data_IF_069950402772
#
_entry.id   IF_069950402772
#
_cell.length_a   1.000
_cell.length_b   1.000
_cell.length_c   1.000
_cell.angle_alpha   90.00
_cell.angle_beta   90.00
_cell.angle_gamma   90.00
#
_symmetry.space_group_name_H-M   'P 1'
#
loop_
_entity.id
_entity.type
_entity.pdbx_description
1 polymer ?
#
# COMPACT_ATOMS: atom_id res chain seq x y z
N UNK A 1 -1.78 11.17 -8.69
CA UNK A 1 -1.44 11.70 -7.45
C UNK A 1 0.13 10.34 -7.09
N UNK A 2 0.72 10.95 -6.31
CA UNK A 2 2.34 10.50 -6.37
C UNK A 2 1.88 10.49 -4.02
N UNK A 3 2.06 9.74 -4.13
CA UNK A 3 2.43 9.74 -2.58
C UNK A 3 3.47 9.58 -1.82
N UNK A 4 4.44 9.94 -0.99
CA UNK A 4 5.89 9.22 -0.55
C UNK A 4 5.70 8.83 1.03
N UNK A 5 5.91 8.10 1.40
CA UNK A 5 5.69 7.67 2.62
C UNK A 5 7.23 7.03 3.32
N UNK A 6 7.51 7.62 4.84
CA UNK A 6 8.66 7.27 5.64
C UNK A 6 8.10 6.41 6.87
N UNK A 7 8.89 5.87 7.25
CA UNK A 7 8.69 4.95 8.50
C UNK A 7 9.85 5.29 9.65
N UNK A 8 10.01 5.26 10.93
CA UNK A 8 10.42 5.44 11.54
C UNK A 8 11.70 4.62 11.69
N UNK A 9 11.35 3.96 11.26
CA UNK A 9 12.43 2.51 10.99
C UNK A 9 13.35 2.56 10.04
N UNK A 10 13.35 3.93 9.11
CA UNK A 10 14.15 3.96 7.73
C UNK A 10 13.36 3.71 6.61
N UNK A 11 12.25 2.71 6.46
CA UNK A 11 11.74 2.20 5.52
C UNK A 11 11.12 3.27 4.62
N UNK A 12 10.71 3.40 2.82
CA UNK A 12 10.47 4.17 2.44
C UNK A 12 9.00 3.41 1.71
N UNK A 13 8.03 4.03 1.30
CA UNK A 13 6.66 3.28 0.49
C UNK A 13 6.61 4.56 -0.66
N UNK A 14 6.52 4.14 -2.12
CA UNK A 14 5.61 5.31 -2.86
C UNK A 14 4.28 4.71 -3.31
N UNK A 15 3.69 5.51 -3.48
CA UNK A 15 2.15 5.04 -4.10
C UNK A 15 1.91 5.84 -5.25
N UNK A 16 1.71 5.25 -6.29
CA UNK A 16 1.09 6.22 -7.63
C UNK A 16 0.02 5.86 -8.04
N UNK A 17 -1.03 6.79 -8.35
CA UNK A 17 -2.51 6.26 -8.84
C UNK A 17 -2.68 7.34 -9.98
N UNK A 18 -2.83 6.70 -11.11
CA UNK A 18 -3.03 7.79 -12.47
C UNK A 18 -4.57 7.62 -12.89
N UNK A 19 -5.33 8.32 -13.41
CA UNK A 19 -6.63 8.17 -14.02
C UNK A 19 -6.58 8.35 -15.51
N UNK A 20 -5.47 8.97 -15.84
CA UNK A 20 -5.15 10.23 -17.30
C UNK A 20 -4.25 8.11 -18.15
N UNK A 21 -4.03 7.46 -18.05
CA UNK A 21 -3.36 6.42 -18.84
C UNK A 21 -3.39 5.22 -19.42
N UNK A 22 -3.55 5.13 -20.73
CA UNK A 22 -4.66 4.62 -21.70
C UNK A 22 -4.32 2.84 -21.28
N UNK A 23 -2.98 2.67 -20.29
CA UNK A 23 -3.07 1.37 -20.10
C UNK A 23 -2.93 1.04 -18.52
N UNK A 24 -3.55 -0.18 -18.52
CA UNK A 24 -4.39 -0.37 -16.88
C UNK A 24 -3.29 -1.29 -16.20
N UNK A 25 -2.39 -0.58 -15.85
CA UNK A 25 -1.16 -1.75 -14.63
C UNK A 25 -1.64 -1.40 -13.15
N UNK A 26 -1.39 -2.84 -12.58
CA UNK A 26 -1.36 -2.59 -11.39
C UNK A 26 -0.37 -3.77 -11.06
N UNK A 27 0.34 -2.71 -10.20
CA UNK A 27 2.21 -2.97 -9.61
C UNK A 27 1.77 -2.94 -8.31
N UNK A 28 2.58 -3.98 -7.43
CA UNK A 28 3.31 -3.67 -6.14
C UNK A 28 4.56 -4.92 -5.87
N UNK A 29 5.42 -3.53 -5.41
CA UNK A 29 7.01 -4.08 -5.08
C UNK A 29 6.96 -3.93 -3.77
N UNK A 30 7.29 -5.33 -2.94
CA UNK A 30 8.21 -4.72 -1.86
C UNK A 30 9.89 -5.34 -2.25
N UNK A 31 10.70 -4.26 -1.67
CA UNK A 31 12.00 -4.81 -1.68
C UNK A 31 12.42 -4.94 -0.47
N UNK A 32 12.84 -5.61 0.06
CA UNK A 32 13.13 -6.13 1.52
C UNK A 32 14.84 -6.10 0.96
N UNK A 33 15.52 -7.13 2.60
CA UNK A 33 17.08 -7.21 2.65
C UNK A 33 17.23 -8.69 2.06
N UNK A 34 16.35 -9.68 1.64
CA UNK A 34 16.26 -11.03 1.95
C UNK A 34 15.52 -11.08 0.29
N UNK A 35 14.76 -10.78 0.05
CA UNK A 35 13.74 -11.02 -1.12
C UNK A 35 13.32 -9.49 -1.77
N UNK A 36 12.73 -9.84 -2.85
CA UNK A 36 12.26 -9.13 -3.90
C UNK A 36 10.65 -9.58 -4.44
N UNK A 37 10.03 -8.91 -3.76
CA UNK A 37 8.49 -9.31 -4.16
C UNK A 37 7.78 -8.31 -5.38
N UNK A 38 7.23 -8.93 -6.23
CA UNK A 38 6.57 -8.36 -7.15
C UNK A 38 5.37 -8.74 -7.94
N UNK A 39 4.23 -8.06 -7.27
CA UNK A 39 2.85 -8.41 -8.07
C UNK A 39 2.54 -7.47 -9.26
N UNK A 40 2.53 -8.07 -10.44
CA UNK A 40 1.72 -7.36 -11.30
C UNK A 40 0.60 -8.33 -11.98
N UNK A 41 -0.49 -7.54 -12.07
CA UNK A 41 -1.46 -8.03 -12.33
C UNK A 41 -1.80 -9.49 -11.61
N UNK A 42 -2.15 -10.59 -12.40
CA UNK A 42 -2.05 -11.82 -11.29
C UNK A 42 -0.80 -12.62 -11.86
N UNK A 43 0.59 -12.51 -11.67
CA UNK A 43 1.74 -12.80 -11.51
C UNK A 43 2.34 -12.37 -10.58
N UNK A 44 2.68 -13.30 -9.41
CA UNK A 44 3.51 -13.30 -8.58
C UNK A 44 5.10 -13.75 -8.88
N UNK A 45 5.71 -13.06 -8.80
CA UNK A 45 7.04 -13.07 -9.10
C UNK A 45 8.09 -13.12 -7.54
N UNK A 46 8.61 -13.75 -6.97
CA UNK A 46 9.49 -13.64 -5.93
C UNK A 46 10.98 -13.83 -6.16
N UNK A 47 12.09 -12.95 -5.84
CA UNK A 47 12.98 -13.25 -5.93
C UNK A 47 14.13 -13.14 -4.64
N UNK A 48 14.64 -14.33 -4.39
CA UNK A 48 15.23 -14.71 -3.27
C UNK A 48 16.87 -14.12 -3.39
N UNK A 49 17.42 -13.74 -2.86
CA UNK A 49 18.71 -13.53 -3.02
C UNK A 49 19.38 -13.24 -0.72
N UNK A 50 20.83 -13.56 -1.00
CA UNK A 50 21.63 -13.15 0.16
C UNK A 50 21.03 -11.99 0.99
N UNK A 51 21.21 -11.87 2.20
CA UNK A 51 20.89 -10.05 3.26
C UNK A 51 21.46 -9.65 2.84
N UNK A 52 21.12 -7.86 2.26
CA UNK A 52 21.92 -7.34 1.29
C UNK A 52 22.91 -6.72 2.96
N UNK A 53 21.96 -6.42 3.46
CA UNK A 53 22.61 -5.57 4.92
C UNK A 53 24.17 -6.76 5.24
N UNK A 54 23.80 -7.90 5.28
CA UNK A 54 24.97 -9.24 5.90
C UNK A 54 26.26 -8.86 4.75
N UNK A 55 25.65 -8.50 3.07
CA UNK A 55 26.88 -8.64 2.07
C UNK A 55 27.22 -7.17 2.12
N UNK A 56 26.77 -6.03 2.38
CA UNK A 56 27.16 -4.93 2.28
C UNK A 56 28.51 -4.37 3.43
N UNK A 57 28.04 -5.20 4.76
CA UNK A 57 28.88 -5.20 5.65
C UNK A 57 30.61 -5.98 5.81
N UNK A 58 30.52 -6.74 4.85
CA UNK A 58 31.49 -7.52 4.09
C UNK A 58 32.02 -7.00 3.14
N UNK A 59 33.40 -5.92 4.01
CA UNK A 59 34.76 -5.82 3.06
C UNK A 59 34.45 -6.33 1.94
N UNK A 60 34.56 -7.66 1.49
CA UNK A 60 34.95 -8.43 0.36
C UNK A 60 33.99 -7.96 -1.28
N UNK A 61 32.66 -6.86 -0.43
CA UNK A 61 31.73 -6.39 -1.63
C UNK A 61 31.97 -5.22 -2.41
N UNK A 62 33.40 -5.25 -3.55
CA UNK A 62 33.23 -4.41 -4.18
C UNK A 62 32.44 -4.32 -5.71
N UNK A 63 32.16 -5.54 -5.57
CA UNK A 63 30.65 -5.72 -7.02
C UNK A 63 29.61 -7.08 -6.55
N UNK A 64 28.73 -5.86 -7.03
CA UNK A 64 27.12 -6.71 -7.45
C UNK A 64 27.09 -8.12 -7.93
N UNK A 65 28.15 -8.22 -8.99
CA UNK A 65 28.15 -9.39 -9.79
C UNK A 65 28.48 -11.06 -8.71
N UNK A 66 28.61 -10.78 -7.44
CA UNK A 66 28.47 -11.82 -6.64
C UNK A 66 27.13 -12.88 -6.05
N UNK A 67 26.20 -11.93 -6.24
CA UNK A 67 24.76 -11.90 -6.04
C UNK A 67 24.27 -13.17 -6.61
N UNK A 68 23.82 -14.36 -6.31
CA UNK A 68 22.90 -15.06 -6.45
C UNK A 68 21.47 -15.32 -6.41
N UNK A 69 20.83 -15.59 -7.42
CA UNK A 69 18.93 -15.13 -6.88
C UNK A 69 18.49 -16.31 -7.56
N UNK A 70 17.36 -16.53 -6.92
CA UNK A 70 16.68 -17.57 -7.22
C UNK A 70 15.49 -16.76 -7.48
N UNK A 71 14.81 -17.10 -8.49
CA UNK A 71 12.87 -16.94 -8.52
C UNK A 71 12.11 -17.74 -8.53
N UNK A 72 11.29 -17.36 -8.22
CA UNK A 72 10.02 -18.17 -8.14
C UNK A 72 9.02 -17.22 -8.99
N UNK A 73 8.32 -17.40 -9.82
CA UNK A 73 6.78 -17.30 -10.16
C UNK A 73 5.28 -17.69 -9.91
N UNK A 74 5.03 -17.71 -9.32
CA UNK A 74 3.12 -18.08 -9.01
C UNK A 74 2.32 -17.51 -10.17
N UNK A 75 1.44 -17.86 -10.76
CA UNK A 75 -0.08 -17.41 -11.38
C UNK A 75 -1.11 -17.63 -10.99
N UNK A 76 -2.00 -16.85 -10.65
CA UNK A 76 -2.95 -16.81 -10.10
C UNK A 76 -4.01 -16.41 -11.05
N UNK A 77 -5.49 -17.49 -10.61
CA UNK A 77 -6.78 -17.23 -11.45
C UNK A 77 -7.42 -16.26 -11.50
N UNK A 78 -7.69 -15.47 -11.52
CA UNK A 78 -8.56 -13.95 -11.50
C UNK A 78 -10.02 -14.91 -10.91
N UNK A 79 -10.39 -14.47 -9.69
CA UNK A 79 -11.67 -14.90 -9.19
C UNK A 79 -12.40 -14.18 -10.39
N UNK A 80 -13.48 -15.02 -10.61
CA UNK A 80 -14.48 -14.12 -11.64
C UNK A 80 -15.66 -13.10 -10.60
N UNK A 81 -15.72 -13.60 -9.54
CA UNK A 81 -16.35 -12.94 -8.83
C UNK A 81 -16.36 -12.33 -7.33
N UNK A 82 -15.47 -11.80 -6.87
CA UNK A 82 -14.09 -11.61 -5.97
C UNK A 82 -15.35 -10.78 -4.75
N UNK A 83 -16.57 -9.69 -5.18
CA UNK A 83 -17.24 -9.22 -4.45
C UNK A 83 -18.10 -10.19 -3.84
N UNK A 84 -18.94 -11.02 -5.10
CA UNK A 84 -19.97 -12.52 -4.46
C UNK A 84 -19.28 -12.52 -2.87
N UNK A 85 -18.20 -13.39 -3.10
CA UNK A 85 -17.74 -14.08 -1.92
C UNK A 85 -17.19 -12.78 -0.72
N UNK A 86 -17.22 -12.04 -0.46
CA UNK A 86 -16.51 -11.03 -0.05
C UNK A 86 -18.39 -10.60 0.66
N UNK A 87 -19.39 -10.41 0.22
CA UNK A 87 -20.51 -10.61 0.11
C UNK A 87 -21.35 -11.67 1.15
N UNK A 88 -20.93 -12.74 0.99
CA UNK A 88 -21.18 -14.52 1.08
C UNK A 88 -20.33 -14.49 2.44
N UNK A 89 -19.23 -13.91 2.95
CA UNK A 89 -18.41 -14.29 3.92
C UNK A 89 -19.17 -13.34 5.22
N UNK A 90 -19.49 -11.75 4.93
CA UNK A 90 -20.19 -11.18 5.31
C UNK A 90 -21.38 -11.93 5.97
N UNK A 91 -22.36 -12.07 5.17
CA UNK A 91 -23.54 -12.67 5.48
C UNK A 91 -23.16 -14.27 6.39
N UNK A 92 -22.67 -14.71 6.07
CA UNK A 92 -22.09 -15.77 6.80
C UNK A 92 -21.82 -15.54 8.71
N UNK A 93 -20.85 -14.47 8.46
CA UNK A 93 -20.19 -14.00 10.12
C UNK A 93 -22.20 -13.11 10.75
N UNK A 94 -22.62 -12.40 9.92
CA UNK A 94 -23.98 -12.24 10.28
C UNK A 94 -24.94 -13.68 10.86
N UNK A 95 -25.33 -14.05 10.36
CA UNK A 95 -25.90 -15.21 10.36
C UNK A 95 -25.34 -16.00 11.29
N UNK A 96 -24.40 -16.07 11.93
CA UNK A 96 -23.76 -17.70 12.46
C UNK A 96 -22.94 -16.57 14.12
N UNK A 97 -23.64 -15.29 13.76
CA UNK A 97 -22.66 -14.22 14.81
C UNK A 97 -21.18 -14.63 15.30
N UNK A 98 -20.48 -14.87 13.99
CA UNK A 98 -19.06 -15.07 14.13
C UNK A 98 -18.06 -14.16 13.52
N UNK A 99 -17.46 -13.62 13.95
CA UNK A 99 -16.53 -12.35 12.93
C UNK A 99 -15.29 -12.99 12.25
N UNK A 100 -14.77 -14.27 12.56
CA UNK A 100 -13.86 -15.00 12.05
C UNK A 100 -13.88 -15.45 10.53
N UNK A 101 -16.05 -15.66 9.77
CA UNK A 101 -15.99 -15.07 8.40
C UNK A 101 -15.71 -14.03 7.83
N UNK A 102 -15.59 -13.01 8.44
CA UNK A 102 -15.07 -12.08 7.84
C UNK A 102 -13.80 -11.70 6.90
N UNK A 103 -13.96 -11.72 6.07
CA UNK A 103 -12.01 -11.80 5.45
C UNK A 103 -11.47 -10.31 5.54
N UNK A 104 -12.01 -8.93 6.04
CA UNK A 104 -11.59 -8.36 6.50
C UNK A 104 -12.62 -7.37 7.66
N UNK A 105 -12.18 -6.79 8.78
CA UNK A 105 -13.08 -6.56 9.89
C UNK A 105 -13.26 -4.73 9.16
N UNK A 106 -14.56 -4.32 8.88
CA UNK A 106 -15.08 -2.92 8.93
C UNK A 106 -13.71 -1.81 9.09
N UNK A 107 -13.38 -2.14 10.97
CA UNK A 107 -12.30 -0.86 11.24
C UNK A 107 -11.08 -0.75 10.24
N UNK A 108 -10.58 -1.38 9.59
CA UNK A 108 -9.43 -1.81 8.69
C UNK A 108 -9.59 -0.90 7.55
N UNK A 109 -10.82 -0.84 7.01
CA UNK A 109 -10.96 0.71 6.52
C UNK A 109 -10.29 2.03 6.87
N UNK A 110 -10.52 2.37 8.25
CA UNK A 110 -10.36 3.54 8.71
C UNK A 110 -8.20 3.69 8.56
N UNK A 111 -7.67 2.57 8.44
CA UNK A 111 -6.75 2.79 7.89
C UNK A 111 -6.34 3.58 6.24
N UNK A 112 -7.06 2.90 5.64
CA UNK A 112 -6.61 3.51 4.12
C UNK A 112 -7.52 4.82 4.00
N UNK A 113 -8.55 5.13 4.76
CA UNK A 113 -9.35 6.52 4.91
C UNK A 113 -8.57 7.27 5.60
N UNK A 114 -7.51 6.90 6.67
CA UNK A 114 -6.46 7.95 7.22
C UNK A 114 -5.37 8.23 6.13
N UNK A 115 -4.89 7.47 5.34
CA UNK A 115 -4.03 7.26 4.35
C UNK A 115 -4.01 8.73 3.22
N UNK A 116 -5.64 8.30 2.71
CA UNK A 116 -6.05 9.05 1.77
C UNK A 116 -6.60 10.25 2.22
N UNK A 117 -6.62 10.55 3.44
CA UNK A 117 -6.93 12.29 4.26
C UNK A 117 -5.58 13.08 4.27
N UNK A 118 -4.56 12.06 5.01
CA UNK A 118 -3.49 12.94 5.16
C UNK A 118 -2.70 12.75 3.95
N UNK A 119 -2.60 12.22 2.59
CA UNK A 119 -1.84 12.33 1.62
C UNK A 119 -2.46 13.65 1.13
N UNK A 120 -3.90 14.03 1.19
CA UNK A 120 -4.92 15.38 0.43
C UNK A 120 -4.71 16.33 1.56
N UNK A 121 -4.03 16.44 2.61
CA UNK A 121 -3.73 17.07 3.68
C UNK A 121 -2.33 17.99 3.73
N UNK A 122 -1.59 16.85 3.25
CA UNK A 122 -0.10 16.87 2.89
C UNK A 122 -0.01 18.11 1.75
N UNK A 123 -0.64 17.38 0.62
CA UNK A 123 -0.49 18.04 -0.54
C UNK A 123 -1.19 19.52 -0.77
N UNK A 124 -2.09 19.90 -0.41
CA UNK A 124 -3.08 21.12 0.02
C UNK A 124 -2.15 21.94 1.03
N UNK A 125 -1.49 21.24 2.31
CA UNK A 125 -0.85 22.84 2.82
C UNK A 125 0.63 22.09 2.70
N UNK A 126 0.90 21.62 1.56
CA UNK A 126 2.30 22.01 1.30
C UNK A 126 3.62 21.29 2.28
N UNK A 127 3.29 20.65 3.16
CA UNK A 127 3.84 20.13 4.30
C UNK A 127 4.05 18.50 4.27
N UNK A 128 4.53 18.06 4.61
CA UNK A 128 4.68 16.41 5.68
C UNK A 128 3.72 16.41 6.48
N UNK A 129 3.27 14.98 6.55
CA UNK A 129 2.11 14.42 7.80
C UNK A 129 2.66 13.55 8.37
N UNK A 130 2.62 13.88 9.87
CA UNK A 130 2.76 12.70 10.98
C UNK A 130 1.35 11.92 11.10
N UNK A 131 1.07 10.61 10.95
CA UNK A 131 0.40 9.58 11.09
C UNK A 131 0.13 9.84 12.84
N UNK A 132 -0.98 9.43 13.33
CA UNK A 132 -1.88 9.76 12.86
C UNK A 132 -2.58 11.54 12.54
N UNK A 133 -3.11 11.30 11.70
CA UNK A 133 -3.29 12.97 11.69
C UNK A 133 -4.72 13.18 12.03
N UNK A 134 -4.94 14.05 13.09
CA UNK A 134 -5.81 14.45 13.59
C UNK A 134 -7.20 14.87 12.59
N UNK A 135 -8.65 14.42 13.34
CA UNK A 135 -9.97 14.63 12.81
C UNK A 135 -10.11 15.74 12.43
N UNK A 136 -9.87 16.89 13.67
CA UNK A 136 -10.30 18.01 13.46
C UNK A 136 -8.64 19.16 12.72
N UNK A 137 -7.77 18.45 12.69
CA UNK A 137 -7.09 19.22 11.22
C UNK A 137 -7.85 19.05 9.75
N UNK A 138 -8.28 17.98 9.90
CA UNK A 138 -8.75 17.58 8.26
C UNK A 138 -10.32 18.24 8.47
N UNK A 139 -10.34 18.16 9.12
CA UNK A 139 -11.94 18.66 8.70
C UNK A 139 -11.86 20.26 8.98
N UNK A 140 -11.14 21.03 9.44
CA UNK A 140 -11.05 22.36 9.83
C UNK A 140 -10.36 22.66 7.91
N UNK A 141 -9.67 21.94 7.29
CA UNK A 141 -8.91 22.21 5.72
C UNK A 141 -10.02 22.19 5.15
N UNK A 142 -11.05 20.98 5.09
CA UNK A 142 -12.17 20.74 4.11
C UNK A 142 -13.28 21.56 4.48
N UNK A 143 -13.50 22.18 5.53
CA UNK A 143 -14.04 23.61 5.31
C UNK A 143 -13.27 25.11 5.24
N UNK A 144 -12.02 25.18 5.32
CA UNK A 144 -11.72 26.24 4.26
C UNK A 144 -11.71 26.22 3.10
N UNK A 145 -11.75 24.53 2.06
CA UNK A 145 -11.81 24.76 1.10
C UNK A 145 -13.25 24.74 0.47
N UNK A 146 -14.09 24.27 1.37
CA UNK A 146 -15.33 24.37 1.16
C UNK A 146 -16.00 26.00 0.85
N UNK A 147 -15.39 27.02 1.93
CA UNK A 147 -15.60 28.62 1.95
C UNK A 147 -15.02 28.88 0.63
N UNK A 148 -14.01 28.72 0.22
CA UNK A 148 -13.57 28.41 -1.08
C UNK A 148 -14.08 28.86 -1.76
N UNK A 149 -14.61 27.65 -2.63
CA UNK A 149 -15.33 27.43 -3.57
C UNK A 149 -16.89 28.25 -3.42
N UNK A 150 -17.54 28.59 -2.13
CA UNK A 150 -18.69 29.25 -2.16
C UNK A 150 -18.20 30.73 -2.47
N UNK A 151 -17.03 30.95 -2.55
CA UNK A 151 -16.39 32.66 -2.86
C UNK A 151 -16.85 33.37 -1.57
N UNK A 152 -16.05 32.57 -0.41
CA UNK A 152 -16.30 33.53 0.95
C UNK A 152 -14.96 34.44 1.19
#
# INVERSE_FOLDING_TARGET
ATIVMEYDNGKTGTFILSTGEACHEERLEIIGTKARILLEDDTLTITRHRDVCEYIKNEEVNSRQNMTFAEETIQFEKASEPYAQLFENFANAVLKGDESYLTVKGSEGINSLMLCASAYYSACKGIKVELPLEASDYKELMDELIKKEEGE
#
